data_IF_503060777287
#
_entry.id   IF_503060777287
#
_cell.length_a   1.000
_cell.length_b   1.000
_cell.length_c   1.000
_cell.angle_alpha   90.00
_cell.angle_beta   90.00
_cell.angle_gamma   90.00
#
_symmetry.space_group_name_H-M   'P 1'
#
loop_
_entity.id
_entity.type
_entity.pdbx_description
1 polymer ?
#
# COMPACT_ATOMS: atom_id res chain seq x y z
N UNK A 1 76.32 26.29 -12.27
CA UNK A 1 74.94 26.77 -12.71
C UNK A 1 73.95 26.10 -12.14
N UNK A 2 74.03 25.18 -11.15
CA UNK A 2 73.24 24.25 -10.31
C UNK A 2 72.54 25.09 -9.15
N UNK A 3 73.99 25.89 -8.49
CA UNK A 3 73.00 26.52 -7.39
C UNK A 3 72.03 28.25 -7.43
N UNK A 4 71.55 28.68 -8.28
CA UNK A 4 70.77 29.44 -8.82
C UNK A 4 69.33 29.26 -9.10
N UNK A 5 69.45 27.72 -9.48
CA UNK A 5 68.19 27.72 -10.00
C UNK A 5 67.35 26.89 -8.82
N UNK A 6 68.03 26.60 -7.71
CA UNK A 6 67.07 26.04 -6.44
C UNK A 6 66.47 27.25 -6.04
N UNK A 7 67.62 28.44 -5.42
CA UNK A 7 66.98 29.89 -5.19
C UNK A 7 65.67 30.28 -5.68
N UNK A 8 65.71 30.00 -6.44
CA UNK A 8 64.44 30.96 -7.88
C UNK A 8 62.97 30.06 -7.77
N UNK A 9 63.58 28.76 -7.62
CA UNK A 9 61.73 28.18 -7.17
C UNK A 9 61.63 27.60 -6.17
N UNK A 10 61.72 28.40 -5.25
CA UNK A 10 62.16 27.75 -3.56
C UNK A 10 60.36 28.08 -3.20
N UNK A 11 59.61 27.79 -3.52
CA UNK A 11 57.90 28.35 -3.58
C UNK A 11 57.17 27.60 -4.42
N UNK A 12 57.69 27.27 -5.33
CA UNK A 12 56.43 26.28 -6.33
C UNK A 12 56.70 24.96 -6.01
N UNK A 13 55.03 24.43 -6.62
CA UNK A 13 55.00 23.01 -6.53
C UNK A 13 56.06 21.87 -7.39
N UNK A 14 56.22 21.14 -6.44
CA UNK A 14 57.12 19.65 -6.62
C UNK A 14 56.97 19.51 -8.34
N UNK A 15 55.59 19.56 -9.17
CA UNK A 15 54.71 19.55 -10.62
C UNK A 15 55.13 20.22 -11.25
N UNK A 16 55.01 21.86 -10.70
CA UNK A 16 55.47 23.14 -11.45
C UNK A 16 56.78 23.16 -11.81
N UNK A 17 58.28 23.06 -10.55
CA UNK A 17 59.26 22.45 -10.93
C UNK A 17 59.77 21.58 -11.47
N UNK A 18 59.37 20.42 -11.77
CA UNK A 18 59.60 18.81 -12.70
C UNK A 18 59.37 19.97 -14.14
N UNK A 19 58.04 20.66 -14.85
CA UNK A 19 57.68 20.71 -15.78
C UNK A 19 58.27 21.94 -16.21
N UNK A 20 59.00 22.80 -15.21
CA UNK A 20 60.55 24.22 -15.89
C UNK A 20 61.25 23.20 -15.94
N UNK A 21 61.80 22.55 -15.47
CA UNK A 21 62.97 21.58 -15.64
C UNK A 21 62.78 20.80 -17.15
N UNK A 22 61.82 20.15 -16.98
CA UNK A 22 61.57 19.59 -18.73
C UNK A 22 61.48 20.31 -19.87
N UNK A 23 61.27 21.48 -19.24
CA UNK A 23 60.84 22.52 -20.54
C UNK A 23 61.96 23.07 -20.57
N UNK A 24 63.02 23.92 -19.74
CA UNK A 24 64.30 24.30 -19.71
C UNK A 24 65.12 23.21 -20.64
N UNK A 25 65.10 21.89 -20.53
CA UNK A 25 65.99 20.77 -20.94
C UNK A 25 65.40 20.30 -21.91
N UNK A 26 63.91 20.68 -22.79
CA UNK A 26 63.25 20.54 -24.02
C UNK A 26 64.09 21.44 -24.88
N UNK A 27 64.20 23.33 -24.16
CA UNK A 27 64.49 24.24 -24.92
C UNK A 27 66.26 23.83 -25.25
N UNK A 28 66.90 23.78 -24.34
CA UNK A 28 68.56 23.76 -24.18
C UNK A 28 68.76 22.34 -25.68
N UNK A 29 67.53 21.12 -25.40
CA UNK A 29 67.53 19.83 -26.71
C UNK A 29 67.61 20.73 -28.12
N UNK A 30 66.48 21.43 -28.30
CA UNK A 30 66.12 22.38 -29.26
C UNK A 30 67.21 23.29 -29.92
N UNK A 31 67.57 23.76 -29.18
CA UNK A 31 68.58 24.40 -29.09
C UNK A 31 70.26 24.15 -29.90
N UNK A 32 70.50 22.68 -29.07
CA UNK A 32 71.31 21.88 -29.57
C UNK A 32 71.01 21.61 -31.20
N UNK A 33 69.95 21.20 -31.31
CA UNK A 33 69.44 20.27 -31.96
C UNK A 33 69.40 21.20 -33.81
N UNK A 34 69.17 22.39 -33.50
CA UNK A 34 68.84 23.60 -34.22
C UNK A 34 70.46 24.18 -34.49
N UNK A 35 71.04 24.29 -33.64
CA UNK A 35 72.29 24.48 -33.95
C UNK A 35 73.67 24.04 -34.17
N UNK A 36 73.41 22.83 -34.62
CA UNK A 36 74.20 21.53 -35.12
C UNK A 36 73.99 21.43 -36.63
N UNK A 37 72.32 21.40 -37.15
CA UNK A 37 72.23 21.08 -38.64
C UNK A 37 72.24 22.39 -39.64
N UNK A 38 71.86 23.33 -38.85
CA UNK A 38 71.73 24.58 -40.33
C UNK A 38 72.48 25.58 -40.28
N UNK A 39 73.19 25.53 -39.39
CA UNK A 39 74.37 26.63 -39.27
C UNK A 39 75.93 26.10 -39.06
N UNK A 40 76.72 25.27 -38.99
CA UNK A 40 77.67 24.82 -39.30
C UNK A 40 78.45 25.08 -40.19
N UNK A 41 77.82 25.83 -41.27
CA UNK A 41 78.09 26.26 -42.89
C UNK A 41 79.60 26.51 -43.07
N UNK A 42 80.59 26.49 -41.78
CA UNK A 42 81.37 26.49 -42.12
C UNK A 42 82.47 25.00 -42.19
N UNK A 43 82.86 25.11 -43.40
CA UNK A 43 83.59 23.70 -43.95
C UNK A 43 84.57 23.42 -42.99
N UNK A 44 84.90 22.33 -42.50
CA UNK A 44 85.65 21.70 -40.94
C UNK A 44 86.48 22.15 -41.35
N UNK A 45 87.52 22.04 -42.79
CA UNK A 45 88.78 22.51 -42.95
C UNK A 45 88.72 24.09 -43.28
N UNK A 46 87.97 24.92 -43.11
CA UNK A 46 88.05 26.26 -43.32
C UNK A 46 89.20 27.18 -42.34
N UNK A 47 90.37 27.68 -42.75
CA UNK A 47 91.17 28.64 -42.17
C UNK A 47 91.07 29.07 -40.95
N UNK A 48 89.94 30.03 -41.20
CA UNK A 48 89.00 30.47 -40.30
C UNK A 48 88.83 30.07 -39.13
N UNK A 49 87.83 29.03 -39.25
CA UNK A 49 87.30 28.03 -37.53
C UNK A 49 88.87 27.20 -36.89
N UNK A 50 89.48 26.87 -37.52
CA UNK A 50 90.68 26.66 -37.29
C UNK A 50 91.72 27.81 -36.66
N UNK A 51 91.90 28.95 -37.12
CA UNK A 51 92.02 30.29 -36.61
C UNK A 51 91.52 30.58 -35.18
N UNK A 52 90.55 30.70 -35.46
CA UNK A 52 89.80 31.15 -34.12
C UNK A 52 89.71 30.35 -33.32
N UNK A 53 89.85 28.94 -33.19
CA UNK A 53 90.20 27.71 -32.64
C UNK A 53 91.45 27.62 -31.75
N UNK A 54 92.59 28.16 -32.58
CA UNK A 54 93.36 28.55 -32.23
C UNK A 54 93.82 29.77 -31.40
N UNK A 55 92.54 31.01 -31.34
CA UNK A 55 92.53 32.00 -30.80
C UNK A 55 92.16 32.12 -29.37
N UNK A 56 90.88 31.09 -29.53
CA UNK A 56 90.13 30.54 -28.58
C UNK A 56 91.63 29.73 -27.28
N UNK A 57 92.08 29.16 -27.73
CA UNK A 57 92.89 28.08 -27.15
C UNK A 57 94.38 29.28 -26.51
N UNK A 58 94.95 30.10 -27.26
CA UNK A 58 95.71 30.93 -27.07
C UNK A 58 95.40 31.86 -25.88
N UNK A 59 94.21 32.02 -26.11
CA UNK A 59 93.71 32.94 -24.80
C UNK A 59 93.27 32.30 -23.52
N UNK A 60 92.76 31.00 -23.78
CA UNK A 60 92.53 30.32 -22.82
C UNK A 60 94.01 29.57 -22.01
N UNK A 61 94.81 29.66 -23.34
CA UNK A 61 96.16 29.08 -22.08
C UNK A 61 96.94 30.18 -21.61
N UNK A 62 96.77 31.66 -22.00
CA UNK A 62 97.26 32.59 -21.18
C UNK A 62 96.45 33.43 -20.20
N UNK A 63 95.24 32.97 -20.06
CA UNK A 63 94.17 32.88 -19.20
C UNK A 63 94.75 32.09 -17.62
N UNK A 64 95.13 30.94 -18.55
CA UNK A 64 95.11 29.58 -17.26
C UNK A 64 96.90 30.05 -16.45
N UNK A 65 97.90 30.08 -17.54
CA UNK A 65 99.11 30.88 -17.06
C UNK A 65 99.17 32.17 -16.25
N UNK A 66 98.34 32.98 -16.45
CA UNK A 66 97.73 34.09 -14.84
C UNK A 66 97.00 33.79 -14.34
N UNK A 67 96.17 32.50 -14.13
CA UNK A 67 95.88 32.27 -12.85
C UNK A 67 96.76 31.24 -12.42
N UNK A 68 97.56 30.55 -12.40
CA UNK A 68 98.61 29.58 -12.11
C UNK A 68 99.96 30.67 -12.02
N UNK A 69 99.80 31.51 -12.33
CA UNK A 69 101.24 32.73 -11.38
C UNK A 69 100.37 33.82 -10.53
N UNK A 70 99.02 33.93 -10.27
CA UNK A 70 98.59 35.01 -9.48
C UNK A 70 98.63 34.06 -8.90
N UNK A 71 98.32 32.82 -8.41
CA UNK A 71 98.15 31.78 -7.71
C UNK A 71 99.78 31.49 -6.85
N UNK A 72 100.58 31.39 -7.11
CA UNK A 72 101.95 31.17 -6.98
C UNK A 72 102.54 32.43 -6.43
N UNK A 73 101.46 33.80 -6.88
CA UNK A 73 101.67 34.62 -6.36
C UNK A 73 101.28 35.17 -5.10
N UNK A 74 99.75 34.85 -4.60
CA UNK A 74 99.40 34.70 -3.21
C UNK A 74 100.13 33.86 -2.51
N UNK A 75 100.72 32.86 -3.17
CA UNK A 75 100.93 31.52 -2.16
C UNK A 75 102.41 31.67 -1.09
N UNK A 76 103.32 32.51 -2.43
CA UNK A 76 104.82 33.25 -2.00
C UNK A 76 104.49 33.66 -0.13
N UNK A 77 104.19 34.03 0.03
CA UNK A 77 104.50 34.50 1.82
C UNK A 77 104.47 33.53 2.71
N UNK A 78 103.53 32.42 2.22
CA UNK A 78 103.64 31.35 2.97
C UNK A 78 104.15 30.35 2.47
N UNK A 79 105.27 30.08 1.42
CA UNK A 79 106.71 30.01 0.67
C UNK A 79 107.67 30.32 1.45
N UNK A 80 107.31 31.67 1.72
CA UNK A 80 108.46 32.52 2.46
C UNK A 80 108.79 32.32 3.72
N UNK A 81 107.58 31.11 4.43
CA UNK A 81 107.44 31.28 5.77
C UNK A 81 107.88 29.38 6.30
N UNK A 82 108.15 28.53 4.90
CA UNK A 82 108.71 27.16 5.19
C UNK A 82 110.04 27.33 4.60
N UNK A 83 110.99 27.14 5.36
CA UNK A 83 112.25 26.69 4.86
C UNK A 83 112.49 26.11 3.76
N UNK A 84 111.87 24.99 4.15
CA UNK A 84 112.67 23.75 3.08
C UNK A 84 111.91 23.32 1.87
N UNK A 85 110.79 24.63 1.59
CA UNK A 85 110.53 24.76 0.45
C UNK A 85 111.21 25.95 -0.23
N UNK A 86 111.33 26.65 0.24
CA UNK A 86 112.43 27.32 -0.08
C UNK A 86 113.88 27.28 -0.57
N UNK A 87 115.00 26.34 0.04
CA UNK A 87 115.73 25.29 0.28
C UNK A 87 115.78 24.38 -1.16
N UNK A 88 114.82 23.20 -1.26
CA UNK A 88 114.15 22.93 -2.61
C UNK A 88 113.67 23.72 -4.20
N UNK A 89 113.61 25.04 -3.89
CA UNK A 89 113.30 25.58 -4.75
C UNK A 89 113.96 26.79 -6.01
N UNK A 90 114.29 27.23 -4.61
CA UNK A 90 115.41 28.46 -4.90
C UNK A 90 117.40 28.37 -4.98
N UNK A 91 118.14 28.73 -5.39
CA UNK A 91 119.42 29.29 -5.33
C UNK A 91 119.45 30.01 -4.26
N UNK A 92 120.92 30.10 -3.27
CA UNK A 92 121.19 31.29 -2.25
C UNK A 92 120.80 32.97 -2.78
N UNK A 93 121.07 33.20 -3.79
CA UNK A 93 120.90 34.34 -4.11
C UNK A 93 119.57 34.74 -4.22
N UNK A 94 118.37 33.56 -5.12
CA UNK A 94 116.84 34.35 -5.16
C UNK A 94 116.47 34.22 -3.97
N UNK A 95 116.57 33.31 -2.88
CA UNK A 95 116.47 33.56 -1.54
C UNK A 95 116.44 34.53 -0.56
N UNK A 96 118.00 35.73 -1.40
CA UNK A 96 117.26 36.67 -0.77
C UNK A 96 116.67 37.95 -1.25
N UNK A 97 116.03 37.95 -2.25
CA UNK A 97 115.49 38.32 -3.15
C UNK A 97 114.00 37.96 -2.78
N UNK A 98 113.79 37.10 -2.25
CA UNK A 98 112.24 36.41 -2.20
C UNK A 98 112.18 36.90 -0.61
N UNK A 99 113.05 36.42 0.09
CA UNK A 99 112.76 37.40 1.50
C UNK A 99 112.65 38.57 1.78
N UNK A 100 113.25 39.68 0.57
CA UNK A 100 112.90 40.84 0.62
C UNK A 100 111.62 41.29 0.32
N UNK A 101 111.31 40.72 -0.74
CA UNK A 101 109.91 40.40 -1.46
C UNK A 101 108.59 40.60 -0.54
N UNK A 102 109.03 38.80 0.63
CA UNK A 102 107.72 38.95 1.38
C UNK A 102 107.76 40.06 2.66
N UNK A 103 108.71 40.25 2.84
CA UNK A 103 108.95 41.31 3.56
C UNK A 103 108.20 42.38 3.47
N UNK A 104 108.68 42.83 2.16
CA UNK A 104 107.97 44.43 1.42
C UNK A 104 105.84 44.22 1.51
N UNK A 105 105.61 43.04 1.24
CA UNK A 105 104.44 42.73 1.21
C UNK A 105 103.81 42.62 2.82
N UNK A 106 104.48 41.96 3.45
CA UNK A 106 104.20 42.04 4.87
C UNK A 106 104.36 43.68 5.37
N UNK A 107 104.88 44.07 5.02
CA UNK A 107 105.37 45.30 5.64
C UNK A 107 104.15 46.45 5.21
N UNK A 108 103.79 46.38 4.30
CA UNK A 108 102.53 46.68 3.52
C UNK A 108 101.05 46.49 4.00
N UNK A 109 100.90 45.02 4.42
CA UNK A 109 99.84 44.41 4.86
C UNK A 109 99.58 44.72 6.30
N UNK A 110 100.24 45.91 7.15
CA UNK A 110 99.98 45.73 8.98
C UNK A 110 99.63 47.05 8.59
N UNK A 111 99.43 47.91 7.99
CA UNK A 111 98.55 49.41 7.96
C UNK A 111 97.29 49.15 7.71
N UNK A 112 96.58 49.92 8.31
CA UNK A 112 95.13 50.32 8.29
C UNK A 112 94.83 51.11 7.40
N UNK A 113 94.01 50.65 6.23
CA UNK A 113 94.09 51.24 4.79
C UNK A 113 93.03 52.50 5.23
N UNK A 114 94.17 53.78 5.46
CA UNK A 114 92.96 54.99 4.97
C UNK A 114 93.53 55.14 3.32
N UNK A 115 92.78 55.45 2.94
CA UNK A 115 93.08 56.16 1.31
C UNK A 115 94.17 56.82 0.60
N UNK A 116 94.85 57.49 1.40
CA UNK A 116 95.69 58.48 0.61
C UNK A 116 97.31 58.50 1.76
N UNK A 117 97.95 57.33 0.68
CA UNK A 117 99.52 57.31 0.86
C UNK A 117 100.36 56.21 0.45
N UNK A 118 99.64 56.27 -1.19
CA UNK A 118 100.70 55.18 -1.45
C UNK A 118 101.72 56.64 -2.87
N UNK A 119 102.79 56.72 -2.16
CA UNK A 119 103.58 57.70 -3.51
C UNK A 119 104.33 56.37 -4.11
N UNK A 120 103.62 56.21 -5.27
CA UNK A 120 104.27 55.31 -6.49
C UNK A 120 105.59 55.52 -7.30
N UNK A 121 106.02 56.60 -6.72
CA UNK A 121 107.38 57.40 -7.24
C UNK A 121 108.43 56.27 -6.41
N UNK A 122 108.72 56.01 -5.65
CA UNK A 122 109.74 55.24 -4.84
C UNK A 122 109.40 53.47 -4.86
N UNK A 123 109.11 53.11 -5.87
CA UNK A 123 109.20 51.73 -6.44
C UNK A 123 110.00 51.87 -7.88
N UNK A 124 111.42 52.07 -7.34
CA UNK A 124 112.22 51.71 -8.77
C UNK A 124 112.77 50.11 -8.55
N UNK A 125 112.10 49.48 -8.46
CA UNK A 125 112.17 48.03 -8.95
C UNK A 125 112.88 48.59 -10.46
N UNK A 126 114.13 47.60 -10.79
CA UNK A 126 115.04 47.91 -12.22
C UNK A 126 114.44 46.98 -13.10
N UNK A 127 113.65 47.52 -13.63
CA UNK A 127 112.72 46.38 -14.53
C UNK A 127 113.03 45.36 -15.04
N UNK A 128 114.24 45.24 -15.64
CA UNK A 128 115.07 43.89 -15.45
C UNK A 128 114.91 42.67 -14.40
N UNK A 129 114.87 43.32 -13.29
CA UNK A 129 114.28 42.03 -12.02
C UNK A 129 112.78 41.78 -11.68
N UNK A 130 112.09 42.62 -12.30
CA UNK A 130 111.18 42.06 -12.73
C UNK A 130 110.61 40.48 -13.55
N UNK A 131 111.26 40.78 -14.74
CA UNK A 131 111.17 39.89 -15.68
C UNK A 131 112.07 38.48 -15.81
N UNK A 132 113.13 38.97 -14.39
CA UNK A 132 113.66 37.78 -13.83
C UNK A 132 112.77 36.95 -12.54
N UNK A 133 112.09 38.05 -12.11
CA UNK A 133 111.12 37.59 -10.73
C UNK A 133 109.93 37.24 -11.49
N UNK A 134 109.40 37.36 -13.07
CA UNK A 134 108.49 36.65 -13.86
C UNK A 134 108.86 35.50 -14.22
N UNK A 135 109.80 34.99 -14.62
CA UNK A 135 110.35 33.94 -15.33
C UNK A 135 110.93 32.83 -13.98
N UNK A 136 111.19 33.52 -12.85
CA UNK A 136 111.57 32.58 -11.15
C UNK A 136 110.35 31.95 -11.10
N UNK A 137 109.02 32.77 -11.20
CA UNK A 137 107.84 32.24 -10.82
C UNK A 137 106.74 31.74 -12.10
N UNK A 138 107.49 31.74 -13.18
CA UNK A 138 107.25 30.48 -13.96
C UNK A 138 107.63 29.39 -13.93
N UNK A 139 108.30 29.02 -13.06
CA UNK A 139 108.89 27.55 -13.06
C UNK A 139 107.79 26.81 -12.70
N UNK A 140 107.67 25.35 -13.45
CA UNK A 140 106.55 24.34 -13.37
C UNK A 140 106.62 23.75 -12.16
N UNK A 141 107.54 23.70 -11.43
CA UNK A 141 107.94 22.91 -10.43
C UNK A 141 107.46 23.80 -9.01
N UNK A 142 107.73 24.89 -9.13
CA UNK A 142 106.92 25.96 -7.85
C UNK A 142 105.13 26.03 -8.53
N UNK A 143 104.51 25.80 -9.10
CA UNK A 143 103.53 25.80 -9.82
C UNK A 143 102.78 24.52 -9.09
N UNK A 144 103.72 23.09 -9.08
CA UNK A 144 103.31 21.57 -8.28
C UNK A 144 103.22 21.84 -7.16
N UNK A 145 103.99 22.64 -6.81
CA UNK A 145 104.07 22.71 -5.10
C UNK A 145 103.12 23.76 -4.34
N UNK A 146 102.93 24.75 -5.12
CA UNK A 146 101.84 25.57 -4.70
C UNK A 146 100.60 25.39 -4.52
N UNK A 147 99.83 24.48 -5.27
CA UNK A 147 98.77 23.97 -5.56
C UNK A 147 97.92 23.63 -4.22
N UNK A 148 98.62 22.53 -3.36
CA UNK A 148 98.56 22.43 -2.00
C UNK A 148 98.14 23.20 -1.37
N UNK A 149 98.70 24.61 -1.11
CA UNK A 149 98.90 25.95 -0.04
C UNK A 149 98.03 26.74 -1.03
N UNK A 150 96.93 26.41 -1.83
CA UNK A 150 95.91 27.25 -2.14
C UNK A 150 94.92 27.12 -0.95
N UNK A 151 94.84 26.41 -0.57
CA UNK A 151 93.73 26.06 0.58
C UNK A 151 93.92 26.97 2.01
N UNK A 152 95.39 27.09 2.14
CA UNK A 152 95.75 28.10 3.33
C UNK A 152 95.51 29.27 2.88
N UNK A 153 95.28 29.95 1.86
CA UNK A 153 95.51 31.05 1.67
C UNK A 153 93.87 31.86 2.43
N UNK A 154 94.30 33.27 2.45
CA UNK A 154 92.82 33.76 3.49
C UNK A 154 91.47 34.25 2.55
N UNK A 155 90.32 34.06 2.87
CA UNK A 155 89.28 33.67 1.95
C UNK A 155 88.91 34.60 0.94
N UNK A 156 89.27 36.35 1.19
CA UNK A 156 89.76 36.90 0.11
C UNK A 156 90.00 36.57 -1.39
N UNK A 157 91.74 36.03 -1.57
CA UNK A 157 92.48 35.57 -2.27
C UNK A 157 91.72 34.50 -3.09
N UNK A 158 91.13 33.89 -2.17
CA UNK A 158 90.18 32.83 -2.61
C UNK A 158 89.14 32.64 -3.44
N UNK A 159 88.33 33.80 -2.97
CA UNK A 159 87.16 34.79 -3.88
C UNK A 159 87.55 34.88 -4.92
N UNK A 160 88.88 35.99 -5.04
CA UNK A 160 89.34 35.98 -6.14
C UNK A 160 89.79 35.42 -7.12
N UNK A 161 90.41 34.65 -6.98
CA UNK A 161 91.08 33.45 -8.02
C UNK A 161 89.59 32.30 -8.44
N UNK A 162 88.54 32.01 -7.52
CA UNK A 162 87.38 31.66 -7.91
C UNK A 162 87.13 32.27 -8.95
N UNK A 163 86.44 34.03 -8.70
CA UNK A 163 86.05 34.92 -9.62
C UNK A 163 87.15 34.67 -11.45
N UNK A 164 87.89 34.79 -11.08
CA UNK A 164 89.30 34.77 -12.19
C UNK A 164 88.78 33.41 -12.76
N UNK A 165 88.81 32.37 -11.75
CA UNK A 165 88.71 31.00 -12.58
C UNK A 165 87.23 30.73 -13.31
N UNK A 166 86.32 31.48 -13.06
CA UNK A 166 84.74 31.68 -13.32
C UNK A 166 84.86 32.56 -15.04
N UNK A 167 85.31 33.79 -14.47
CA UNK A 167 85.95 34.84 -15.73
C UNK A 167 86.17 33.69 -17.27
N UNK A 168 87.55 33.24 -16.55
CA UNK A 168 88.15 32.46 -17.55
C UNK A 168 86.94 30.88 -18.05
N UNK A 169 86.10 30.68 -17.35
CA UNK A 169 85.25 29.86 -17.75
C UNK A 169 84.33 30.57 -18.96
N UNK A 170 83.69 31.00 -18.26
CA UNK A 170 82.85 32.21 -18.89
C UNK A 170 83.51 33.23 -20.60
N UNK A 171 84.71 33.19 -20.06
CA UNK A 171 85.02 33.93 -21.27
C UNK A 171 85.43 33.15 -22.46
N UNK A 172 86.22 31.96 -22.03
CA UNK A 172 86.07 30.75 -23.37
C UNK A 172 84.64 30.13 -23.83
N UNK A 173 83.71 30.03 -22.75
CA UNK A 173 82.07 29.87 -23.06
C UNK A 173 81.61 30.55 -24.26
N UNK A 174 81.78 32.25 -23.78
CA UNK A 174 81.54 33.15 -24.85
C UNK A 174 82.00 33.26 -26.15
N UNK A 175 83.27 33.11 -26.07
CA UNK A 175 84.36 32.90 -27.06
C UNK A 175 84.03 31.55 -28.09
N UNK A 176 83.47 30.70 -27.22
CA UNK A 176 82.98 29.51 -27.84
C UNK A 176 81.76 29.80 -28.77
N UNK A 177 80.75 30.87 -28.24
CA UNK A 177 79.56 31.25 -28.92
C UNK A 177 79.77 31.72 -30.01
N UNK A 178 79.68 31.29 -31.24
CA UNK A 178 79.66 32.21 -32.86
C UNK A 178 78.06 33.17 -32.82
N UNK A 179 78.52 34.36 -33.18
CA UNK A 179 77.31 35.19 -33.67
C UNK A 179 76.08 34.46 -34.07
N UNK A 180 76.27 33.09 -34.93
CA UNK A 180 75.30 31.89 -35.59
C UNK A 180 74.69 31.24 -34.52
N UNK A 181 75.66 31.25 -33.55
CA UNK A 181 74.83 30.52 -32.28
C UNK A 181 73.57 31.18 -31.59
N UNK A 182 74.28 32.61 -31.36
CA UNK A 182 73.19 33.79 -30.49
C UNK A 182 72.30 34.22 -31.59
N UNK A 183 72.05 34.01 -32.64
CA UNK A 183 71.12 34.34 -33.67
C UNK A 183 70.18 32.82 -34.02
N UNK A 184 70.79 31.81 -34.01
CA UNK A 184 69.62 30.30 -34.07
C UNK A 184 69.01 30.44 -32.48
N UNK A 185 69.59 30.14 -31.41
CA UNK A 185 68.88 30.91 -29.84
C UNK A 185 67.79 31.91 -30.29
N UNK A 186 68.71 33.53 -30.77
CA UNK A 186 67.33 34.59 -30.55
C UNK A 186 65.59 34.16 -31.57
N UNK A 187 66.08 33.45 -32.28
CA UNK A 187 64.94 33.11 -33.66
C UNK A 187 64.27 31.52 -32.50
N UNK A 188 64.72 30.69 -32.14
CA UNK A 188 64.01 30.31 -31.03
C UNK A 188 63.44 30.30 -30.08
N UNK A 189 63.99 31.37 -29.56
CA UNK A 189 62.86 31.90 -28.46
C UNK A 189 61.65 33.11 -28.99
N UNK A 190 61.98 33.73 -30.21
CA UNK A 190 60.66 34.20 -30.86
C UNK A 190 59.81 33.09 -31.55
N UNK A 191 60.19 32.32 -31.99
CA UNK A 191 59.22 31.35 -32.00
C UNK A 191 58.30 30.94 -31.05
N UNK A 192 58.95 30.43 -29.65
CA UNK A 192 58.49 30.05 -28.12
C UNK A 192 57.74 31.73 -27.77
N UNK A 193 57.94 32.64 -28.00
CA UNK A 193 57.16 33.65 -27.61
C UNK A 193 55.82 33.93 -28.11
N UNK A 194 55.92 33.69 -30.06
CA UNK A 194 55.35 33.54 -30.84
C UNK A 194 53.99 32.13 -30.25
N UNK A 195 54.10 31.81 -29.81
CA UNK A 195 53.49 30.50 -28.74
C UNK A 195 53.12 30.70 -28.10
N UNK A 196 53.79 30.77 -27.01
CA UNK A 196 53.21 31.25 -25.75
C UNK A 196 52.12 32.41 -25.80
N UNK A 197 52.20 33.49 -26.58
CA UNK A 197 51.07 34.40 -26.76
C UNK A 197 50.47 33.88 -27.41
N UNK A 198 49.93 33.33 -28.45
CA UNK A 198 48.84 31.89 -29.22
C UNK A 198 48.29 31.10 -28.10
N UNK A 199 48.92 30.85 -27.50
CA UNK A 199 48.69 29.92 -26.10
C UNK A 199 48.00 30.67 -25.48
N UNK A 200 48.16 31.77 -25.13
CA UNK A 200 47.51 32.96 -24.02
C UNK A 200 46.12 33.71 -24.43
N UNK A 201 46.15 33.34 -25.40
CA UNK A 201 44.82 33.87 -26.56
C UNK A 201 44.19 33.04 -26.35
N UNK A 202 43.64 31.67 -26.86
CA UNK A 202 43.43 30.60 -26.40
C UNK A 202 43.00 29.95 -25.32
N UNK A 203 43.92 30.27 -24.03
CA UNK A 203 43.27 29.97 -22.31
C UNK A 203 42.48 31.10 -22.08
N UNK A 204 42.58 32.27 -22.84
CA UNK A 204 41.20 33.38 -22.47
C UNK A 204 39.87 33.07 -23.08
N UNK A 205 40.17 32.39 -24.41
CA UNK A 205 38.92 31.78 -25.03
C UNK A 205 38.07 30.84 -24.46
N UNK A 206 39.04 30.02 -24.11
CA UNK A 206 38.15 29.08 -23.20
C UNK A 206 37.73 28.92 -21.74
N UNK A 207 38.44 30.39 -20.86
CA UNK A 207 38.47 31.04 -19.87
C UNK A 207 37.02 31.80 -20.33
N UNK A 208 36.64 32.52 -21.09
CA UNK A 208 35.45 32.92 -21.63
C UNK A 208 34.60 32.24 -22.10
N UNK A 209 34.46 31.07 -22.76
CA UNK A 209 33.52 30.19 -23.10
C UNK A 209 33.06 29.33 -21.50
N UNK A 210 34.40 28.86 -20.36
CA UNK A 210 34.17 28.29 -19.13
C UNK A 210 32.91 28.95 -18.39
N UNK A 211 33.13 30.34 -18.28
CA UNK A 211 32.13 31.53 -17.43
C UNK A 211 30.96 31.63 -18.02
N UNK A 212 30.60 31.71 -19.53
CA UNK A 212 29.75 31.44 -19.65
C UNK A 212 28.91 30.19 -19.95
N UNK A 213 29.34 28.66 -20.00
CA UNK A 213 28.82 27.63 -19.69
C UNK A 213 28.16 28.02 -17.97
N UNK A 214 28.72 28.35 -17.16
CA UNK A 214 28.79 28.45 -16.07
C UNK A 214 27.65 29.46 -15.73
N UNK A 215 27.35 30.30 -16.34
CA UNK A 215 26.56 31.32 -16.07
C UNK A 215 25.25 30.76 -16.54
N UNK A 216 25.19 29.81 -17.60
CA UNK A 216 23.96 29.61 -18.40
C UNK A 216 23.35 28.32 -17.79
N UNK A 217 24.55 27.78 -16.81
CA UNK A 217 24.41 26.88 -16.01
C UNK A 217 23.48 26.93 -14.87
N UNK A 218 24.10 28.11 -13.91
CA UNK A 218 23.32 28.43 -13.04
C UNK A 218 21.87 29.41 -12.54
N UNK A 219 22.04 29.51 -14.63
CA UNK A 219 20.53 29.97 -14.80
C UNK A 219 19.09 28.91 -14.93
N UNK A 220 19.95 28.19 -15.56
CA UNK A 220 19.07 26.79 -15.69
C UNK A 220 18.77 26.03 -14.43
N UNK A 221 19.76 25.84 -13.32
CA UNK A 221 19.70 25.67 -11.97
C UNK A 221 18.54 26.62 -11.37
N UNK A 222 18.50 27.71 -11.19
CA UNK A 222 17.64 28.83 -10.81
C UNK A 222 16.31 28.45 -11.06
N UNK A 223 15.92 28.21 -12.45
CA UNK A 223 14.67 28.31 -13.33
C UNK A 223 13.92 26.66 -12.43
N UNK A 224 15.33 25.58 -12.65
CA UNK A 224 14.86 24.46 -12.22
C UNK A 224 14.15 24.63 -10.32
N UNK A 225 14.74 25.61 -9.90
CA UNK A 225 14.55 25.32 -8.41
C UNK A 225 13.53 26.23 -8.09
N UNK A 226 12.93 27.50 -9.20
CA UNK A 226 11.96 27.83 -9.10
C UNK A 226 10.78 26.75 -9.38
N UNK A 227 10.69 26.20 -10.20
CA UNK A 227 9.51 24.87 -10.49
C UNK A 227 9.94 23.75 -9.21
N UNK A 228 11.06 23.33 -8.85
CA UNK A 228 10.66 22.57 -7.52
C UNK A 228 9.98 22.95 -6.37
N UNK A 229 9.86 24.50 -6.55
CA UNK A 229 9.31 25.34 -5.03
C UNK A 229 7.74 25.50 -5.30
N UNK A 230 7.30 25.66 -6.51
CA UNK A 230 6.08 25.68 -7.11
C UNK A 230 5.49 24.14 -6.92
N UNK A 231 6.10 23.36 -6.91
CA UNK A 231 5.23 22.15 -7.18
C UNK A 231 5.56 21.11 -5.59
N UNK A 232 6.25 22.23 -4.40
CA UNK A 232 6.33 21.76 -3.42
C UNK A 232 5.38 22.19 -2.95
N UNK A 233 4.92 23.64 -2.96
CA UNK A 233 3.89 24.50 -2.33
C UNK A 233 2.27 23.85 -3.37
N UNK A 234 2.41 23.54 -4.58
CA UNK A 234 1.10 23.05 -5.02
C UNK A 234 0.71 21.53 -3.85
N UNK A 235 1.87 20.56 -4.11
CA UNK A 235 1.69 19.24 -3.29
C UNK A 235 1.39 19.71 -1.76
N UNK A 236 2.05 20.99 -0.75
CA UNK A 236 1.40 21.38 0.69
C UNK A 236 -0.06 21.24 0.01
N UNK A 237 -0.49 22.44 -0.48
CA UNK A 237 -1.95 23.05 -0.83
C UNK A 237 -2.36 21.82 -0.78
N UNK A 238 -2.71 21.08 -1.97
CA UNK A 238 -2.85 19.82 -2.07
C UNK A 238 -3.04 18.50 -1.10
N UNK A 239 -2.26 19.16 -0.03
CA UNK A 239 -1.64 17.99 0.86
C UNK A 239 -3.29 18.02 2.19
N UNK A 240 -3.11 19.59 2.27
CA UNK A 240 -4.28 20.10 3.12
C UNK A 240 -5.08 20.16 2.59
N UNK A 241 -6.42 20.47 1.56
CA UNK A 241 -7.30 20.48 0.58
C UNK A 241 -7.55 19.00 1.03
N UNK A 242 -6.95 17.74 1.03
CA UNK A 242 -6.92 16.24 1.26
C UNK A 242 -6.86 16.08 2.54
N UNK A 243 -6.45 16.44 3.56
CA UNK A 243 -6.67 16.33 4.59
C UNK A 243 -8.09 17.16 4.99
N UNK A 244 -8.28 18.30 4.97
CA UNK A 244 -9.73 19.27 5.26
C UNK A 244 -10.98 18.10 4.68
N UNK A 245 -10.86 17.64 3.40
CA UNK A 245 -11.94 16.62 2.62
C UNK A 245 -11.88 15.47 3.60
N UNK A 246 -10.75 14.43 3.71
CA UNK A 246 -11.22 13.31 4.66
C UNK A 246 -11.32 13.32 6.13
N UNK A 247 -11.53 15.04 6.65
CA UNK A 247 -11.86 15.06 8.15
C UNK A 247 -13.38 15.30 7.65
N UNK A 248 -13.50 16.45 7.05
CA UNK A 248 -15.65 16.80 6.32
C UNK A 248 -16.09 15.10 6.08
N UNK A 249 -15.62 14.47 5.26
CA UNK A 249 -15.84 13.22 4.70
C UNK A 249 -16.19 12.10 6.13
N UNK A 250 -15.17 12.35 6.54
CA UNK A 250 -15.38 11.25 7.93
C UNK A 250 -16.63 11.94 8.75
N UNK A 251 -16.81 13.55 9.37
CA UNK A 251 -17.70 13.98 10.09
C UNK A 251 -19.11 13.90 9.62
N UNK A 252 -19.34 13.66 8.21
CA UNK A 252 -20.31 13.60 7.59
C UNK A 252 -21.11 12.45 7.81
N UNK A 253 -20.11 11.37 7.48
CA UNK A 253 -20.01 9.82 7.65
C UNK A 253 -20.29 9.19 9.18
N UNK A 254 -20.28 9.81 10.31
CA UNK A 254 -20.55 9.78 11.18
C UNK A 254 -21.52 10.40 12.12
N UNK A 255 -21.61 11.41 11.39
CA UNK A 255 -23.34 12.22 11.61
C UNK A 255 -24.31 11.49 10.74
N UNK A 256 -24.15 10.84 9.24
CA UNK A 256 -25.20 9.83 9.36
C UNK A 256 -25.14 9.02 10.07
N UNK A 257 -24.04 8.23 10.49
CA UNK A 257 -23.93 6.76 11.28
C UNK A 257 -25.41 7.44 12.52
N UNK A 258 -24.66 8.09 13.18
CA UNK A 258 -25.37 8.65 14.63
C UNK A 258 -27.06 9.04 13.86
N UNK A 259 -27.48 8.97 13.10
CA UNK A 259 -28.79 9.53 12.67
C UNK A 259 -29.19 8.15 12.41
N UNK A 260 -28.89 6.91 11.54
CA UNK A 260 -29.14 5.72 11.13
C UNK A 260 -29.18 5.05 12.78
N UNK A 261 -28.37 4.59 13.60
CA UNK A 261 -28.83 4.40 14.64
C UNK A 261 -29.79 4.88 16.05
N UNK A 262 -29.70 6.49 16.01
CA UNK A 262 -31.27 7.18 16.41
C UNK A 262 -32.00 6.93 15.82
N UNK A 263 -32.45 6.20 14.55
CA UNK A 263 -33.57 6.35 13.83
C UNK A 263 -33.82 4.56 14.19
N UNK A 264 -32.70 3.60 14.03
CA UNK A 264 -32.86 2.44 14.38
C UNK A 264 -33.63 2.52 15.81
N UNK A 265 -33.03 3.03 16.63
CA UNK A 265 -33.24 3.03 18.21
C UNK A 265 -34.99 3.24 18.23
N UNK A 266 -35.31 4.14 17.61
CA UNK A 266 -36.59 4.62 17.67
C UNK A 266 -37.42 3.93 17.29
N UNK A 267 -37.18 3.12 16.19
CA UNK A 267 -37.98 2.01 15.16
C UNK A 267 -37.88 0.48 16.72
N UNK A 268 -37.12 0.25 16.96
CA UNK A 268 -36.74 -0.97 17.92
C UNK A 268 -37.36 -0.50 19.51
N UNK A 269 -37.59 0.74 20.03
CA UNK A 269 -38.33 0.93 21.19
C UNK A 269 -40.24 1.05 20.70
N UNK A 270 -40.62 1.26 19.00
CA UNK A 270 -42.05 1.30 18.86
C UNK A 270 -42.16 -0.15 18.25
N UNK A 271 -41.40 -1.12 17.84
CA UNK A 271 -41.73 -2.36 18.06
C UNK A 271 -41.68 -2.79 19.39
N UNK A 272 -41.20 -2.55 20.36
CA UNK A 272 -40.97 -3.19 21.90
C UNK A 272 -42.45 -2.65 22.04
N UNK A 273 -42.94 -1.87 22.12
CA UNK A 273 -44.38 -1.02 22.50
C UNK A 273 -45.33 -1.92 21.92
N UNK A 274 -45.63 -1.87 20.86
CA UNK A 274 -46.38 -2.89 19.71
C UNK A 274 -46.44 -3.94 19.84
N UNK A 275 -45.15 -4.63 20.50
CA UNK A 275 -44.94 -6.42 21.08
C UNK A 275 -45.85 -6.21 22.24
N UNK A 276 -45.91 -4.97 23.33
CA UNK A 276 -46.45 -4.95 24.67
C UNK A 276 -47.85 -4.92 24.45
N UNK A 277 -48.43 -3.82 24.05
CA UNK A 277 -49.86 -3.74 23.69
C UNK A 277 -50.39 -4.98 22.69
N UNK A 278 -49.79 -5.91 21.94
CA UNK A 278 -50.53 -6.67 21.30
C UNK A 278 -50.07 -7.53 22.36
N UNK A 279 -49.34 -8.21 23.34
CA UNK A 279 -49.69 -9.02 23.98
C UNK A 279 -50.62 -8.74 25.27
N UNK A 280 -50.84 -7.82 25.51
CA UNK A 280 -51.89 -6.78 26.57
C UNK A 280 -53.37 -7.58 25.73
N UNK A 281 -53.13 -6.82 24.74
CA UNK A 281 -54.72 -6.91 23.64
C UNK A 281 -54.85 -8.68 24.01
N UNK A 282 -53.81 -9.60 23.52
CA UNK A 282 -54.36 -10.80 23.33
C UNK A 282 -54.31 -11.42 24.46
N UNK A 283 -53.90 -11.17 26.00
CA UNK A 283 -54.05 -11.84 27.29
C UNK A 283 -55.98 -11.24 27.51
N UNK A 284 -56.20 -9.90 26.71
CA UNK A 284 -57.47 -9.16 27.25
C UNK A 284 -58.70 -10.14 26.65
N UNK A 285 -58.23 -10.50 25.05
CA UNK A 285 -59.18 -11.42 24.83
C UNK A 285 -59.17 -13.05 24.92
N UNK A 286 -58.39 -13.46 25.37
CA UNK A 286 -58.25 -14.85 26.12
C UNK A 286 -58.85 -14.81 27.45
N UNK A 287 -58.70 -14.01 27.92
CA UNK A 287 -59.90 -13.28 29.61
C UNK A 287 -61.31 -13.46 29.02
N UNK A 288 -61.44 -13.08 27.80
CA UNK A 288 -62.94 -12.53 27.14
C UNK A 288 -63.09 -13.74 27.11
N UNK A 289 -62.37 -14.98 26.46
CA UNK A 289 -62.95 -16.01 25.52
C UNK A 289 -62.94 -17.20 26.65
N UNK A 290 -62.39 -16.68 27.96
CA UNK A 290 -62.30 -18.08 28.95
C UNK A 290 -63.59 -17.89 29.57
N UNK A 291 -63.64 -16.63 29.91
CA UNK A 291 -65.09 -15.91 30.60
C UNK A 291 -66.72 -16.45 29.93
N UNK A 292 -66.62 -16.43 28.37
CA UNK A 292 -67.78 -16.32 27.61
C UNK A 292 -67.52 -18.15 27.67
N UNK A 293 -66.29 -18.71 27.43
CA UNK A 293 -66.95 -20.50 27.50
C UNK A 293 -67.13 -21.21 29.16
N UNK A 294 -66.67 -20.11 30.07
CA UNK A 294 -67.16 -20.55 31.78
C UNK A 294 -68.83 -20.36 31.60
N UNK A 295 -69.26 -19.41 30.99
CA UNK A 295 -70.54 -19.13 31.04
C UNK A 295 -71.12 -20.48 30.13
N UNK A 296 -70.73 -20.59 29.35
CA UNK A 296 -71.31 -21.59 28.37
C UNK A 296 -71.13 -22.68 28.92
N UNK A 297 -70.31 -23.50 29.48
CA UNK A 297 -70.35 -24.44 29.90
C UNK A 297 -71.01 -24.75 31.27
N UNK A 298 -71.25 -23.32 31.97
CA UNK A 298 -72.85 -23.25 33.18
C UNK A 298 -73.94 -23.00 32.34
N UNK A 299 -74.31 -22.66 31.47
CA UNK A 299 -75.16 -22.84 30.63
C UNK A 299 -76.10 -24.23 30.47
N UNK A 300 -74.81 -25.02 30.09
CA UNK A 300 -75.01 -26.22 28.96
C UNK A 300 -75.00 -27.16 30.47
N UNK A 301 -74.50 -26.99 31.64
CA UNK A 301 -74.21 -28.08 32.68
C UNK A 301 -75.92 -27.68 33.30
N UNK A 302 -76.66 -26.22 33.34
CA UNK A 302 -78.14 -26.39 33.54
C UNK A 302 -79.24 -26.59 33.01
N UNK A 303 -78.99 -26.51 31.47
CA UNK A 303 -79.86 -27.63 30.15
C UNK A 303 -79.41 -28.77 30.45
N UNK A 304 -78.27 -29.23 30.90
CA UNK A 304 -78.12 -30.74 31.13
C UNK A 304 -79.17 -31.53 32.11
N UNK A 305 -78.81 -30.54 33.31
CA UNK A 305 -79.68 -30.89 34.38
C UNK A 305 -81.49 -30.56 34.23
N UNK A 306 -81.85 -29.75 33.81
CA UNK A 306 -82.98 -29.14 33.31
C UNK A 306 -83.40 -30.94 32.69
N UNK A 307 -83.05 -31.01 31.44
CA UNK A 307 -83.06 -31.70 30.60
C UNK A 307 -83.68 -33.43 31.71
N UNK A 308 -82.54 -33.64 32.06
CA UNK A 308 -82.34 -34.83 33.05
C UNK A 308 -83.36 -34.44 34.27
N UNK A 309 -83.78 -33.51 34.79
CA UNK A 309 -85.14 -33.40 35.37
C UNK A 309 -86.52 -33.75 35.01
N UNK A 310 -86.08 -33.16 33.17
CA UNK A 310 -87.28 -33.86 32.63
C UNK A 310 -87.58 -35.37 32.23
N UNK A 311 -86.62 -35.73 31.89
CA UNK A 311 -86.40 -37.41 31.67
C UNK A 311 -87.32 -38.02 33.22
N UNK A 312 -86.17 -37.52 34.13
CA UNK A 312 -86.87 -37.98 35.53
C UNK A 312 -88.69 -38.02 35.66
N UNK A 313 -89.00 -37.09 35.35
CA UNK A 313 -90.31 -36.79 35.65
C UNK A 313 -91.48 -37.87 34.43
N UNK A 314 -90.76 -37.51 33.14
CA UNK A 314 -91.51 -38.24 31.99
C UNK A 314 -91.63 -39.97 32.40
N UNK A 315 -90.05 -40.79 32.76
CA UNK A 315 -89.86 -41.29 32.91
C UNK A 315 -90.87 -42.17 34.26
N UNK A 316 -90.94 -41.47 35.26
CA UNK A 316 -91.69 -41.71 36.51
C UNK A 316 -93.70 -41.85 36.08
N UNK A 317 -93.77 -40.44 35.39
CA UNK A 317 -95.27 -40.41 34.93
C UNK A 317 -95.45 -41.93 33.98
N UNK A 318 -95.16 -42.11 32.70
CA UNK A 318 -94.80 -43.28 32.30
C UNK A 318 -95.05 -44.31 33.12
N UNK A 319 -93.81 -44.67 33.98
CA UNK A 319 -93.96 -45.57 34.55
C UNK A 319 -95.01 -46.11 35.82
N UNK A 320 -95.71 -44.82 36.36
CA UNK A 320 -97.16 -44.87 36.88
C UNK A 320 -98.13 -45.29 36.16
N UNK A 321 -98.35 -44.61 34.89
CA UNK A 321 -99.60 -44.30 33.89
C UNK A 321 -99.44 -46.04 33.49
N UNK A 322 -98.20 -46.55 32.94
CA UNK A 322 -98.28 -47.99 32.58
C UNK A 322 -98.29 -49.30 33.93
N UNK A 323 -97.92 -48.88 35.04
CA UNK A 323 -98.04 -49.54 36.39
C UNK A 323 -100.16 -49.28 36.88
N UNK A 324 -100.42 -48.23 36.10
CA UNK A 324 -102.19 -48.02 36.59
C UNK A 324 -102.77 -48.76 35.20
N UNK A 325 -102.04 -48.76 34.03
CA UNK A 325 -102.92 -49.46 32.96
C UNK A 325 -102.66 -51.18 32.99
N UNK A 326 -101.57 -51.62 33.98
CA UNK A 326 -101.41 -53.40 34.19
C UNK A 326 -102.66 -52.72 35.15
N UNK A 327 -102.64 -52.47 35.89
CA UNK A 327 -103.95 -53.44 37.11
C UNK A 327 -105.08 -52.80 36.02
N UNK A 328 -105.20 -51.96 35.79
CA UNK A 328 -106.32 -52.19 35.36
C UNK A 328 -107.08 -52.46 34.10
N UNK A 329 -106.45 -53.36 33.34
CA UNK A 329 -106.27 -54.92 32.56
C UNK A 329 -106.36 -55.98 33.05
N UNK A 330 -105.81 -56.06 34.46
CA UNK A 330 -105.96 -57.01 35.46
C UNK A 330 -107.75 -57.23 35.72
N UNK A 331 -107.99 -55.51 36.62
CA UNK A 331 -109.11 -55.84 37.14
C UNK A 331 -110.24 -56.08 36.05
N UNK A 332 -110.12 -55.59 34.28
CA UNK A 332 -110.96 -55.93 33.46
C UNK A 332 -110.80 -57.25 32.93
N UNK A 333 -109.75 -58.07 33.02
CA UNK A 333 -109.60 -59.09 32.56
C UNK A 333 -110.38 -60.27 33.92
N UNK A 334 -110.26 -60.08 35.36
CA UNK A 334 -111.23 -60.39 36.34
C UNK A 334 -112.84 -60.06 36.04
N UNK A 335 -112.97 -59.20 36.08
CA UNK A 335 -114.27 -58.55 35.63
C UNK A 335 -114.81 -59.58 34.39
N UNK A 336 -114.40 -59.71 33.50
CA UNK A 336 -114.02 -60.34 31.99
C UNK A 336 -114.18 -62.02 32.58
N UNK A 337 -113.65 -62.59 33.16
CA UNK A 337 -113.80 -63.84 33.82
C UNK A 337 -115.28 -64.20 34.64
N UNK A 338 -115.33 -63.25 35.36
CA UNK A 338 -116.29 -63.19 36.28
C UNK A 338 -117.85 -62.97 35.30
N UNK A 339 -117.95 -62.22 34.30
CA UNK A 339 -118.88 -61.99 33.26
C UNK A 339 -119.09 -63.56 32.21
N UNK A 340 -118.38 -64.06 32.17
CA UNK A 340 -117.95 -64.74 31.51
C UNK A 340 -118.49 -66.55 32.09
N UNK A 341 -118.29 -65.99 33.26
CA UNK A 341 -118.42 -67.09 34.55
C UNK A 341 -120.29 -67.41 35.02
N UNK A 342 -120.15 -66.32 35.11
CA UNK A 342 -122.36 -65.55 34.84
C UNK A 342 -123.29 -66.18 33.88
N UNK A 343 -122.43 -65.80 32.62
CA UNK A 343 -123.28 -65.96 31.44
C UNK A 343 -123.55 -67.38 31.29
N UNK A 344 -122.40 -68.44 31.73
CA UNK A 344 -122.39 -69.66 31.27
C UNK A 344 -122.84 -70.45 32.12
N UNK A 345 -123.00 -69.98 33.84
CA UNK A 345 -123.77 -70.40 34.66
C UNK A 345 -125.09 -69.66 34.69
N UNK A 346 -125.82 -68.83 34.78
CA UNK A 346 -126.77 -68.16 34.78
C UNK A 346 -127.61 -67.97 33.78
N UNK A 347 -126.78 -67.15 32.59
CA UNK A 347 -128.04 -66.35 31.80
C UNK A 347 -127.85 -67.68 30.94
N UNK A 348 -127.07 -68.25 30.42
CA UNK A 348 -127.07 -69.35 28.95
C UNK A 348 -128.17 -69.94 29.17
N UNK A 349 -128.22 -70.86 30.65
CA UNK A 349 -129.46 -71.64 31.12
C UNK A 349 -130.78 -71.05 31.38
N UNK A 350 -130.64 -69.88 31.68
CA UNK A 350 -132.23 -69.05 31.47
C UNK A 350 -132.78 -68.67 30.45
N UNK A 351 -131.51 -68.58 29.32
CA UNK A 351 -131.95 -67.97 28.07
C UNK A 351 -132.60 -69.27 27.21
N UNK A 352 -131.70 -70.31 28.00
CA UNK A 352 -132.09 -71.90 27.15
C UNK A 352 -133.57 -72.25 27.63
N UNK A 353 -134.21 -72.21 28.67
CA UNK A 353 -135.05 -72.30 29.92
C UNK A 353 -136.50 -71.43 29.40
N UNK A 354 -135.83 -69.93 28.32
CA UNK A 354 -137.23 -69.01 28.79
C UNK A 354 -137.44 -69.33 27.02
N UNK A 355 -136.27 -69.82 26.10
CA UNK A 355 -136.74 -69.88 24.84
C UNK A 355 -137.48 -71.50 24.09
N UNK A 356 -136.79 -72.57 25.43
CA UNK A 356 -137.99 -74.09 25.28
C UNK A 356 -139.02 -73.05 26.11
N UNK A 357 -139.66 -72.42 26.84
CA UNK A 357 -141.11 -72.12 27.43
C UNK A 357 -141.81 -71.32 26.30
N UNK A 358 -140.84 -70.51 25.23
CA UNK A 358 -141.39 -69.52 24.17
C UNK A 358 -141.95 -70.84 23.52
N UNK A 359 -141.18 -71.81 23.14
CA UNK A 359 -141.28 -72.87 21.60
C UNK A 359 -142.34 -74.00 22.16
N UNK A 360 -142.48 -74.45 24.01
CA UNK A 360 -143.61 -74.63 24.23
C UNK A 360 -145.16 -73.85 24.08
N UNK A 361 -144.81 -72.63 24.54
CA UNK A 361 -146.03 -71.15 24.19
C UNK A 361 -146.68 -71.66 22.59
N UNK A 362 -145.65 -71.69 21.76
CA UNK A 362 -145.72 -71.34 20.48
C UNK A 362 -146.55 -72.45 19.85
N UNK A 363 -145.92 -73.93 20.66
CA UNK A 363 -146.77 -75.31 20.20
C UNK A 363 -148.31 -75.26 20.91
N UNK A 364 -148.43 -74.89 22.04
CA UNK A 364 -149.77 -74.54 22.29
C UNK A 364 -150.64 -74.08 21.48
N UNK A 365 -150.42 -72.14 20.90
CA UNK A 365 -150.94 -71.64 20.09
C UNK A 365 -150.83 -72.23 18.82
N UNK A 366 -150.39 -72.92 18.46
CA UNK A 366 -150.30 -73.86 17.37
C UNK A 366 -151.56 -74.81 17.46
N UNK A 367 -151.64 -75.67 18.36
CA UNK A 367 -152.53 -76.80 18.71
C UNK A 367 -154.04 -75.96 18.73
N UNK A 368 -154.00 -75.04 19.35
CA UNK A 368 -155.62 -74.18 19.54
C UNK A 368 -155.76 -73.49 17.95
N UNK A 369 -154.93 -73.71 17.16
CA UNK A 369 -155.40 -73.36 16.26
C UNK A 369 -155.38 -74.15 15.02
N UNK A 370 -155.32 -75.49 15.15
CA UNK A 370 -155.51 -76.63 14.92
C UNK A 370 -156.67 -77.10 15.39
N UNK A 371 -157.09 -77.53 16.62
CA UNK A 371 -158.48 -77.43 16.64
C UNK A 371 -159.80 -76.43 16.45
N UNK A 372 -159.58 -75.50 16.14
CA UNK A 372 -160.22 -74.74 15.79
C UNK A 372 -160.58 -74.72 13.70
N UNK A 373 -159.29 -75.42 13.61
CA UNK A 373 -159.15 -75.75 12.04
C UNK A 373 -160.49 -76.97 11.95
N UNK A 374 -159.94 -77.60 12.91
CA UNK A 374 -160.88 -78.84 12.69
C UNK A 374 -162.44 -78.85 13.58
N UNK A 375 -162.92 -78.02 14.22
CA UNK A 375 -163.85 -77.64 14.84
C UNK A 375 -164.86 -76.59 13.50
N UNK A 376 -163.85 -76.32 12.51
CA UNK A 376 -164.35 -75.16 11.50
C UNK A 376 -164.76 -76.39 10.21
N UNK A 377 -164.14 -77.61 10.30
CA UNK A 377 -163.77 -78.26 9.14
C UNK A 377 -165.39 -79.07 9.50
N UNK A 378 -165.59 -79.57 10.71
CA UNK A 378 -166.70 -80.66 11.60
C UNK A 378 -167.61 -79.72 11.43
N UNK A 379 -168.14 -78.62 11.73
CA UNK A 379 -169.35 -77.28 10.89
C UNK A 379 -169.47 -77.34 9.80
N UNK A 380 -168.72 -77.01 8.63
CA UNK A 380 -168.47 -77.56 7.13
C UNK A 380 -168.86 -78.49 6.84
N UNK A 381 -168.20 -80.09 7.48
CA UNK A 381 -168.81 -80.96 6.82
C UNK A 381 -170.30 -81.26 7.33
N UNK A 382 -171.00 -80.91 8.44
CA UNK A 382 -172.49 -80.65 8.95
C UNK A 382 -173.25 -80.30 8.10
N UNK A 383 -172.83 -78.91 7.79
CA UNK A 383 -173.66 -78.15 6.99
C UNK A 383 -173.69 -78.65 5.33
N UNK A 384 -172.60 -79.23 5.21
CA UNK A 384 -172.91 -80.12 3.66
C UNK A 384 -174.11 -81.23 3.50
N UNK A 385 -174.08 -82.20 4.70
CA UNK A 385 -175.14 -83.01 5.15
C UNK A 385 -175.98 -82.63 5.31
N UNK A 386 -176.52 -81.28 5.96
CA UNK A 386 -177.81 -81.02 5.93
C UNK A 386 -178.48 -80.34 4.90
N UNK A 387 -177.68 -79.97 3.65
CA UNK A 387 -177.89 -79.33 2.54
C UNK A 387 -178.44 -80.86 1.71
N UNK A 388 -177.26 -81.85 1.71
CA UNK A 388 -177.73 -82.96 1.11
C UNK A 388 -179.27 -83.78 1.98
N UNK A 389 -179.53 -83.60 3.19
CA UNK A 389 -180.34 -84.01 3.22
C UNK A 389 -181.95 -83.03 3.28
N UNK A 390 -181.73 -81.59 3.08
CA UNK A 390 -182.83 -80.75 2.49
C UNK A 390 -183.48 -81.13 0.80
N UNK A 391 -182.12 -81.20 0.21
CA UNK A 391 -182.89 -81.58 -1.01
C UNK A 391 -183.08 -82.93 -1.46
N UNK A 392 -183.07 -83.77 -0.44
CA UNK A 392 -183.67 -85.44 -0.50
C UNK A 392 -185.34 -84.97 -0.23
N UNK A 393 -185.34 -84.15 0.85
CA UNK A 393 -186.89 -83.97 1.56
C UNK A 393 -187.70 -83.26 0.73
N UNK A 394 -187.04 -82.27 -0.07
CA UNK A 394 -188.00 -81.15 -1.30
C UNK A 394 -188.09 -82.41 -2.46
N UNK A 395 -187.58 -82.86 -2.55
CA UNK A 395 -187.54 -84.20 -3.76
C UNK A 395 -188.98 -85.24 -3.47
N UNK A 396 -189.26 -85.68 -2.48
CA UNK A 396 -190.61 -86.16 -2.14
C UNK A 396 -191.54 -85.80 -2.03
N UNK A 397 -191.86 -83.95 -1.63
CA UNK A 397 -192.87 -83.45 -1.49
C UNK A 397 -193.54 -83.07 -2.75
N UNK A 398 -193.19 -83.10 -4.17
CA UNK A 398 -193.98 -82.53 -5.26
C UNK A 398 -194.21 -84.07 -6.03
N UNK A 399 -194.09 -85.04 -5.59
CA UNK A 399 -195.25 -86.26 -5.76
C UNK A 399 -196.44 -86.67 -5.39
N UNK A 400 -197.31 -85.31 -5.10
CA UNK A 400 -199.05 -85.82 -4.99
C UNK A 400 -199.66 -84.39 -5.13
N UNK A 401 -199.81 -84.03 -6.32
CA UNK A 401 -201.41 -84.36 -6.84
C UNK A 401 -202.12 -83.31 -6.70
N UNK A 402 -202.55 -82.44 -8.02
CA UNK A 402 -203.68 -81.18 -8.41
C UNK A 402 -204.37 -82.00 -8.73
N UNK A 403 -205.74 -82.68 -8.13
CA UNK A 403 -206.79 -82.67 -8.25
C UNK A 403 -208.00 -82.97 -7.18
N UNK A 404 -209.07 -82.14 -7.42
CA UNK A 404 -210.63 -82.12 -6.78
C UNK A 404 -210.57 -82.22 -5.32
N UNK A 405 -211.54 -81.13 -4.90
CA UNK A 405 -212.85 -81.76 -4.28
C UNK A 405 -213.79 -80.66 -3.11
N UNK A 406 -214.07 -79.51 -3.35
CA UNK A 406 -215.13 -79.44 -2.54
C UNK A 406 -215.59 -79.41 -0.91
N UNK A 407 -215.58 -78.40 -1.25
CA UNK A 407 -216.52 -77.32 -0.26
C UNK A 407 -217.92 -78.44 1.10
N UNK A 408 -217.76 -77.48 2.51
CA UNK A 408 -218.57 -77.81 3.71
C UNK A 408 -218.21 -76.74 4.81
N UNK A 409 -219.23 -76.04 5.05
CA UNK A 409 -220.07 -75.93 5.67
C UNK A 409 -220.26 -77.04 7.00
N UNK A 410 -219.98 -75.95 8.23
CA UNK A 410 -220.78 -76.85 9.71
C UNK A 410 -219.49 -76.75 10.40
N UNK A 411 -220.31 -75.88 12.40
CA UNK A 411 -220.68 -76.22 12.95
C UNK A 411 -219.76 -76.74 14.30
N UNK A 412 -219.73 -76.34 15.38
CA UNK A 412 -219.00 -76.78 16.68
C UNK A 412 -217.69 -76.27 16.95
N UNK A 413 -218.03 -75.35 18.52
CA UNK A 413 -217.43 -76.12 19.53
C UNK A 413 -216.27 -76.60 20.40
#
# INVERSE_FOLDING_TARGET
MGDSFEAVCAGDSEEDVTAVKAMVEKITSEIMAHGEEEYDSYDPESLQKVEFHIQINRVGMILGEMTQTLEVLFCLPIICQNESLLDACFEEDDKNVIKFLSQYIASNASGTMSKDDIDVEQITVPAGQLIELASLLAKKELHAATVGHVKQLPGVYRRFLSNIREFRKFTINKMKLTAQKDLAKEKILHRLWNRNERNKKEIRKIEDILVMKKEKLEESVKEKYTVIERYRKELEELGEVSRSNIIKFMDDSDRQMFHYFERSDERYEHLLEEAADTLKSYQQQLQEDLTVEKTNRLKKLKLTNQLQSWLHKYDKDAGERTHELKELVTKLNTRQQEYNRWKRNIFDPQEKKYFDAMEEKRQIEIREQEERIEAFMMNRAAKVLQRAWRSVAERKRKMRGKGRGRKGKGKRK
#
